data_IF_163619190416
#
_entry.id   IF_163619190416
#
_cell.length_a   1.000
_cell.length_b   1.000
_cell.length_c   1.000
_cell.angle_alpha   90.00
_cell.angle_beta   90.00
_cell.angle_gamma   90.00
#
_symmetry.space_group_name_H-M   'P 1'
#
loop_
_entity.id
_entity.type
_entity.pdbx_description
1 polymer ?
#
# COMPACT_ATOMS: atom_id res chain seq x y z
N UNK A 1 -6.53 -3.94 -60.44
CA UNK A 1 -6.32 -2.34 -59.81
C UNK A 1 -6.82 -1.43 -60.14
N UNK A 2 -7.93 -1.24 -61.40
CA UNK A 2 -8.24 0.02 -62.20
C UNK A 2 -9.32 0.38 -61.29
N UNK A 3 -10.23 -0.65 -60.32
CA UNK A 3 -11.42 -0.08 -59.83
C UNK A 3 -10.82 0.83 -58.44
N UNK A 4 -9.66 0.56 -57.79
CA UNK A 4 -9.17 1.68 -56.79
C UNK A 4 -8.88 2.77 -57.64
N UNK A 5 -8.48 3.02 -58.17
CA UNK A 5 -8.07 4.26 -58.77
C UNK A 5 -8.94 5.50 -59.03
N UNK A 6 -10.27 4.96 -59.89
CA UNK A 6 -11.49 5.34 -60.02
C UNK A 6 -11.96 6.19 -58.55
N UNK A 7 -12.26 5.17 -57.55
CA UNK A 7 -12.86 5.09 -56.02
C UNK A 7 -12.39 6.25 -55.44
N UNK A 8 -10.73 6.11 -55.73
CA UNK A 8 -9.74 7.47 -54.79
C UNK A 8 -10.38 9.18 -55.90
N UNK A 9 -10.52 8.93 -56.86
CA UNK A 9 -10.83 9.82 -57.50
C UNK A 9 -12.24 10.40 -57.50
N UNK A 10 -13.46 9.60 -57.19
CA UNK A 10 -14.29 9.84 -56.66
C UNK A 10 -14.76 10.54 -55.18
N UNK A 11 -13.91 10.16 -54.32
CA UNK A 11 -13.81 10.49 -52.97
C UNK A 11 -13.12 11.72 -53.36
N UNK A 12 -12.30 12.08 -53.57
CA UNK A 12 -11.20 14.20 -53.74
C UNK A 12 -12.24 14.69 -54.24
N UNK A 13 -12.93 14.22 -55.41
CA UNK A 13 -14.16 15.20 -56.00
C UNK A 13 -14.91 15.17 -55.34
N UNK A 14 -15.98 14.01 -54.56
CA UNK A 14 -16.44 14.49 -53.65
C UNK A 14 -16.46 15.46 -52.46
N UNK A 15 -15.00 15.70 -51.12
CA UNK A 15 -14.63 15.96 -50.68
C UNK A 15 -14.37 17.27 -50.86
N UNK A 16 -13.71 18.01 -52.28
CA UNK A 16 -13.48 19.26 -52.58
C UNK A 16 -15.14 19.34 -52.68
N UNK A 17 -16.33 19.20 -53.23
CA UNK A 17 -17.81 19.31 -53.57
C UNK A 17 -18.18 19.92 -51.70
N UNK A 18 -18.19 18.58 -51.48
CA UNK A 18 -19.28 19.12 -50.23
C UNK A 18 -18.47 19.77 -49.60
N UNK A 19 -17.27 19.55 -48.99
CA UNK A 19 -16.40 20.13 -47.60
C UNK A 19 -15.67 21.35 -47.67
N UNK A 20 -14.81 20.85 -49.19
CA UNK A 20 -14.67 22.61 -49.45
C UNK A 20 -15.40 23.62 -50.06
N UNK A 21 -16.10 23.47 -50.91
CA UNK A 21 -16.86 24.50 -51.82
C UNK A 21 -18.14 24.16 -50.87
N UNK A 22 -18.73 23.39 -49.93
CA UNK A 22 -20.10 23.72 -49.56
C UNK A 22 -20.27 23.80 -48.10
N UNK A 23 -19.10 23.62 -47.43
CA UNK A 23 -19.17 23.39 -45.76
C UNK A 23 -19.88 22.35 -44.91
N UNK A 24 -19.84 21.67 -45.45
CA UNK A 24 -21.13 20.30 -45.28
C UNK A 24 -20.69 19.72 -44.41
N UNK A 25 -21.60 18.79 -43.90
CA UNK A 25 -20.56 17.84 -42.50
C UNK A 25 -21.10 17.10 -42.23
N UNK A 26 -21.13 16.22 -43.96
CA UNK A 26 -21.55 15.23 -43.99
C UNK A 26 -21.34 13.65 -43.08
N UNK A 27 -22.88 12.64 -42.84
CA UNK A 27 -22.46 11.29 -42.07
C UNK A 27 -21.42 10.54 -43.31
N UNK A 28 -21.02 9.55 -42.96
CA UNK A 28 -20.02 8.23 -43.56
C UNK A 28 -21.12 7.97 -45.20
N UNK A 29 -22.12 7.77 -44.07
CA UNK A 29 -23.47 6.97 -45.14
C UNK A 29 -23.77 8.37 -46.48
N UNK A 30 -24.39 9.57 -45.96
CA UNK A 30 -24.29 10.53 -47.06
C UNK A 30 -23.42 10.81 -48.11
N UNK A 31 -21.88 10.86 -47.41
CA UNK A 31 -20.35 10.67 -48.24
C UNK A 31 -20.22 9.86 -49.39
N UNK A 32 -20.70 8.45 -48.77
CA UNK A 32 -20.26 7.12 -49.95
C UNK A 32 -21.86 7.20 -51.05
N UNK A 33 -23.00 8.05 -50.50
CA UNK A 33 -23.87 7.66 -51.25
C UNK A 33 -23.70 8.57 -52.65
N UNK A 34 -23.21 9.94 -52.18
CA UNK A 34 -22.56 10.81 -53.25
C UNK A 34 -21.30 10.77 -54.15
N UNK A 35 -20.41 9.95 -53.81
CA UNK A 35 -19.61 9.42 -54.44
C UNK A 35 -19.27 8.35 -55.04
N UNK A 36 -20.70 7.62 -54.64
CA UNK A 36 -21.35 6.43 -55.46
C UNK A 36 -20.10 4.85 -54.97
N UNK A 37 -19.92 5.45 -54.00
CA UNK A 37 -18.97 4.02 -53.37
C UNK A 37 -19.95 3.21 -51.87
N UNK A 38 -19.06 2.22 -51.58
CA UNK A 38 -19.61 1.49 -50.83
C UNK A 38 -18.98 1.65 -49.58
N UNK A 39 -19.35 2.05 -48.51
CA UNK A 39 -18.97 2.04 -47.27
C UNK A 39 -17.90 0.90 -46.73
N UNK A 40 -17.99 -0.28 -47.05
CA UNK A 40 -16.89 -1.61 -47.20
C UNK A 40 -15.66 -0.80 -48.13
N UNK A 41 -15.86 -0.58 -49.38
CA UNK A 41 -15.00 0.01 -50.06
C UNK A 41 -13.76 0.94 -49.29
N UNK A 42 -14.81 2.29 -48.36
CA UNK A 42 -13.92 3.20 -47.81
C UNK A 42 -13.38 2.97 -46.81
N UNK A 43 -13.71 2.09 -45.95
CA UNK A 43 -12.87 1.56 -44.71
C UNK A 43 -12.23 0.64 -45.21
N UNK A 44 -12.04 -0.21 -45.99
CA UNK A 44 -10.70 -1.08 -46.40
C UNK A 44 -10.26 -0.96 -47.06
N UNK A 45 -10.52 0.39 -48.03
CA UNK A 45 -9.52 0.65 -49.40
C UNK A 45 -8.35 2.14 -48.83
N UNK A 46 -9.39 3.14 -48.07
CA UNK A 46 -9.20 4.28 -48.18
C UNK A 46 -9.33 4.42 -46.37
N UNK A 47 -9.30 3.94 -45.89
CA UNK A 47 -9.54 4.19 -44.08
C UNK A 47 -9.16 6.25 -43.50
N UNK A 48 -7.69 6.52 -44.08
CA UNK A 48 -8.04 7.40 -43.99
C UNK A 48 -9.16 8.52 -44.34
N UNK A 49 -9.09 8.81 -45.41
CA UNK A 49 -10.24 9.32 -45.91
C UNK A 49 -11.56 9.24 -45.02
N UNK A 50 -12.13 7.79 -44.55
CA UNK A 50 -13.22 7.66 -43.73
C UNK A 50 -12.54 8.36 -42.13
N UNK A 51 -11.59 8.17 -41.90
CA UNK A 51 -11.11 9.32 -40.69
C UNK A 51 -11.23 10.36 -40.71
N UNK A 52 -10.73 10.98 -41.52
CA UNK A 52 -10.63 12.29 -42.15
C UNK A 52 -11.93 12.99 -41.96
N UNK A 53 -13.52 11.99 -42.82
CA UNK A 53 -14.65 12.50 -42.76
C UNK A 53 -15.35 12.52 -41.35
N UNK A 54 -14.92 11.41 -40.38
CA UNK A 54 -15.72 11.55 -39.20
C UNK A 54 -15.24 12.74 -38.36
N UNK A 55 -13.70 12.61 -38.21
CA UNK A 55 -13.28 13.95 -37.99
C UNK A 55 -14.00 15.33 -38.07
N UNK A 56 -13.93 15.77 -39.14
CA UNK A 56 -14.94 16.62 -39.72
C UNK A 56 -16.16 16.95 -39.32
N UNK A 57 -16.88 15.91 -38.83
CA UNK A 57 -18.54 15.22 -39.13
C UNK A 57 -18.25 15.58 -36.81
N UNK A 58 -17.29 15.51 -36.23
CA UNK A 58 -17.44 15.17 -35.11
C UNK A 58 -16.99 16.93 -34.43
N UNK A 59 -16.00 17.48 -35.68
CA UNK A 59 -15.77 18.81 -35.29
C UNK A 59 -16.87 20.02 -34.74
N UNK A 60 -17.59 19.58 -35.88
CA UNK A 60 -19.32 20.28 -35.46
C UNK A 60 -19.84 19.83 -34.48
N UNK A 61 -19.68 18.68 -34.03
CA UNK A 61 -20.47 18.09 -32.82
C UNK A 61 -19.67 18.46 -31.49
N UNK A 62 -18.35 18.99 -31.57
CA UNK A 62 -17.32 20.03 -30.31
C UNK A 62 -17.97 21.00 -29.81
N UNK A 63 -19.33 21.17 -30.24
CA UNK A 63 -19.94 22.42 -29.34
C UNK A 63 -20.74 21.00 -28.44
N UNK A 64 -20.40 21.59 -27.56
CA UNK A 64 -20.66 21.03 -26.00
C UNK A 64 -21.84 20.69 -25.79
N UNK A 65 -22.27 19.22 -26.10
CA UNK A 65 -23.40 18.58 -26.15
C UNK A 65 -23.94 19.08 -24.28
N UNK A 66 -25.15 19.91 -24.27
CA UNK A 66 -25.35 20.01 -22.67
C UNK A 66 -26.00 18.49 -21.91
N UNK A 67 -25.22 18.40 -21.16
CA UNK A 67 -25.16 17.11 -20.37
C UNK A 67 -26.71 17.09 -19.91
N UNK A 68 -27.30 16.09 -20.32
CA UNK A 68 -28.48 15.76 -20.03
C UNK A 68 -29.09 16.37 -18.41
N UNK A 69 -29.69 16.74 -17.93
CA UNK A 69 -30.51 16.63 -16.94
C UNK A 69 -30.20 15.62 -15.65
N UNK A 70 -29.95 14.39 -16.42
CA UNK A 70 -29.99 13.07 -15.65
C UNK A 70 -28.03 13.55 -15.18
N UNK A 71 -27.77 13.64 -16.35
CA UNK A 71 -25.89 13.74 -15.43
C UNK A 71 -25.50 15.41 -14.74
N UNK A 72 -26.34 15.86 -14.35
CA UNK A 72 -25.96 16.72 -12.93
C UNK A 72 -25.41 16.38 -12.39
N UNK A 73 -23.90 16.19 -11.33
CA UNK A 73 -23.01 15.75 -10.80
C UNK A 73 -23.35 14.87 -9.73
N UNK A 74 -23.93 13.45 -9.48
CA UNK A 74 -23.59 12.75 -8.95
C UNK A 74 -22.78 12.59 -8.02
N UNK A 75 -21.24 13.17 -8.95
CA UNK A 75 -19.87 13.41 -8.59
C UNK A 75 -19.70 14.57 -7.26
N UNK A 76 -20.49 15.30 -7.28
CA UNK A 76 -20.00 16.16 -6.13
C UNK A 76 -20.73 15.59 -4.64
N UNK A 77 -21.80 15.06 -4.84
CA UNK A 77 -22.08 14.43 -3.91
C UNK A 77 -21.40 13.16 -3.15
N UNK A 78 -20.63 12.51 -4.34
CA UNK A 78 -19.57 11.48 -4.16
C UNK A 78 -18.56 11.88 -3.19
N UNK A 79 -17.92 12.99 -4.29
CA UNK A 79 -16.59 14.11 -3.62
C UNK A 79 -16.47 14.21 -2.41
N UNK A 80 -18.12 15.08 -1.46
CA UNK A 80 -18.45 15.33 -0.27
C UNK A 80 -18.12 14.11 0.80
N UNK A 81 -18.68 12.87 0.51
CA UNK A 81 -18.52 11.52 0.92
C UNK A 81 -17.28 11.34 0.77
N UNK A 82 -16.10 11.41 -0.35
CA UNK A 82 -15.00 11.04 -0.15
C UNK A 82 -14.31 11.32 0.30
N UNK A 83 -14.04 12.83 0.46
CA UNK A 83 -13.71 13.94 1.39
C UNK A 83 -13.75 13.70 3.28
N UNK A 84 -15.09 13.26 3.34
CA UNK A 84 -15.61 12.71 4.89
C UNK A 84 -14.78 11.76 5.08
N UNK A 85 -14.73 10.58 4.16
CA UNK A 85 -13.77 9.40 4.65
C UNK A 85 -12.77 9.83 4.70
N UNK A 86 -12.32 10.34 3.84
CA UNK A 86 -10.50 10.61 4.04
C UNK A 86 -10.23 11.71 5.37
N UNK A 87 -10.94 12.53 5.88
CA UNK A 87 -11.03 13.25 6.96
C UNK A 87 -10.82 11.87 8.53
N UNK A 88 -12.06 11.03 7.96
CA UNK A 88 -11.80 9.70 9.42
C UNK A 88 -10.33 9.04 8.93
N UNK A 89 -10.10 8.75 7.59
CA UNK A 89 -9.43 7.99 7.68
C UNK A 89 -7.48 8.65 8.18
N UNK A 90 -7.56 9.90 8.14
CA UNK A 90 -6.36 10.60 8.56
C UNK A 90 -6.51 10.82 10.17
N UNK A 91 -7.32 10.95 11.00
CA UNK A 91 -7.92 11.06 11.98
C UNK A 91 -7.25 9.47 12.82
N UNK A 92 -7.93 8.59 12.12
CA UNK A 92 -7.55 6.75 12.42
C UNK A 92 -5.81 6.84 12.09
N UNK A 93 -5.18 7.28 10.87
CA UNK A 93 -3.59 7.40 10.75
C UNK A 93 -2.90 7.76 11.73
N UNK A 94 -3.23 8.95 12.96
CA UNK A 94 -2.93 9.71 13.28
C UNK A 94 -3.15 8.91 15.12
N UNK A 95 -3.79 8.05 14.96
CA UNK A 95 -4.54 7.50 16.11
C UNK A 95 -4.03 5.89 16.20
N UNK A 96 -3.16 5.49 14.55
CA UNK A 96 -2.45 4.31 15.22
C UNK A 96 -0.91 4.77 15.09
N UNK A 97 -0.42 5.74 14.43
CA UNK A 97 0.81 6.47 14.65
C UNK A 97 1.26 6.74 16.03
N UNK A 98 -0.05 7.42 17.10
CA UNK A 98 0.48 7.32 18.08
C UNK A 98 0.38 5.82 19.06
N UNK A 99 -0.42 5.40 18.72
CA UNK A 99 -0.06 3.40 19.79
C UNK A 99 1.29 3.01 19.24
N UNK A 100 1.57 3.19 17.82
CA UNK A 100 2.64 2.81 17.48
C UNK A 100 4.08 3.26 18.17
N UNK A 101 3.93 4.42 18.42
CA UNK A 101 5.03 5.12 18.99
C UNK A 101 5.05 4.98 20.58
N UNK A 102 3.81 4.66 21.08
CA UNK A 102 3.93 3.96 22.21
C UNK A 102 4.14 2.51 23.05
N UNK A 103 3.86 1.75 21.67
CA UNK A 103 4.70 0.46 21.67
C UNK A 103 6.01 0.63 21.53
N UNK A 104 6.46 1.22 20.92
CA UNK A 104 7.82 1.51 20.54
C UNK A 104 8.42 1.93 22.01
N UNK A 105 8.16 3.05 22.59
CA UNK A 105 8.52 3.32 23.88
C UNK A 105 8.30 1.96 24.80
N UNK A 106 7.48 1.59 25.22
CA UNK A 106 7.45 0.37 25.61
C UNK A 106 8.37 -0.95 25.42
N UNK A 107 8.47 -1.52 24.12
CA UNK A 107 9.39 -2.21 23.70
C UNK A 107 10.86 -1.62 24.62
N UNK A 108 11.33 -0.29 24.27
CA UNK A 108 12.71 0.06 24.60
C UNK A 108 12.97 -0.10 26.08
N UNK A 109 11.90 0.09 27.16
CA UNK A 109 12.00 0.14 28.60
C UNK A 109 11.95 -1.55 28.47
N UNK A 110 11.27 -2.09 27.78
CA UNK A 110 11.78 -3.97 28.56
C UNK A 110 12.83 -4.38 27.80
N UNK A 111 13.41 -3.61 26.97
CA UNK A 111 14.75 -3.87 26.31
C UNK A 111 16.03 -3.62 27.52
N UNK A 112 15.89 -2.54 27.73
CA UNK A 112 16.47 -1.66 29.48
C UNK A 112 16.20 -2.60 30.25
N UNK A 113 15.45 -3.27 30.60
CA UNK A 113 15.04 -4.24 32.32
C UNK A 113 15.55 -5.78 31.61
N UNK A 114 15.58 -5.75 30.03
CA UNK A 114 16.79 -7.24 30.03
C UNK A 114 17.60 -7.11 30.23
N UNK A 115 18.45 -6.20 29.58
CA UNK A 115 20.09 -5.76 30.05
C UNK A 115 20.18 -5.89 31.45
N UNK A 116 19.66 -5.24 32.27
CA UNK A 116 20.00 -5.36 33.59
C UNK A 116 19.65 -6.37 34.37
N UNK A 117 18.69 -7.33 33.80
CA UNK A 117 18.45 -8.39 34.30
C UNK A 117 20.08 -9.51 33.79
N UNK A 118 19.83 -9.60 32.90
CA UNK A 118 21.28 -10.21 32.01
C UNK A 118 22.29 -10.16 32.79
N UNK A 119 22.59 -8.76 33.43
CA UNK A 119 24.19 -8.18 33.96
C UNK A 119 23.49 -8.90 35.64
N UNK A 120 22.12 -8.36 35.86
CA UNK A 120 22.19 -9.47 37.13
C UNK A 120 22.62 -11.10 37.60
N UNK A 121 21.92 -11.84 35.94
CA UNK A 121 22.32 -13.18 35.50
C UNK A 121 23.97 -13.50 35.86
N UNK A 122 24.48 -12.76 35.19
CA UNK A 122 25.95 -12.32 34.75
C UNK A 122 26.61 -12.77 35.88
N UNK A 123 26.50 -11.51 36.89
CA UNK A 123 26.73 -11.54 38.36
C UNK A 123 26.51 -13.09 39.39
N UNK A 124 25.41 -13.12 39.36
CA UNK A 124 24.85 -14.35 39.88
C UNK A 124 25.40 -15.74 39.22
N UNK A 125 26.01 -16.08 37.90
CA UNK A 125 26.82 -17.09 37.87
C UNK A 125 27.90 -16.96 37.91
N UNK A 126 28.98 -15.66 37.91
CA UNK A 126 29.98 -15.39 38.20
C UNK A 126 29.85 -16.43 40.02
N UNK A 127 29.41 -15.59 41.17
CA UNK A 127 28.86 -15.99 42.18
C UNK A 127 29.28 -17.46 42.47
N UNK A 128 28.07 -18.40 41.65
CA UNK A 128 28.13 -19.47 41.79
C UNK A 128 29.30 -20.07 41.34
N UNK A 129 30.43 -19.99 39.87
CA UNK A 129 30.90 -20.49 39.88
C UNK A 129 32.44 -20.66 40.78
N UNK A 130 32.59 -19.33 41.08
CA UNK A 130 33.30 -18.99 42.60
C UNK A 130 33.12 -19.88 43.69
N UNK A 131 31.46 -20.05 43.75
CA UNK A 131 31.39 -21.26 44.82
C UNK A 131 31.78 -22.61 44.49
N UNK A 132 31.43 -22.92 43.22
CA UNK A 132 31.60 -24.41 43.13
C UNK A 132 33.58 -24.28 43.18
N UNK A 133 34.16 -23.43 42.78
CA UNK A 133 35.16 -23.53 42.94
C UNK A 133 35.61 -23.54 44.52
N UNK A 134 35.43 -23.10 45.52
CA UNK A 134 35.87 -22.72 46.89
C UNK A 134 35.21 -24.57 47.58
N UNK A 135 34.15 -24.89 47.07
CA UNK A 135 34.10 -26.35 47.22
C UNK A 135 35.19 -27.39 47.01
N UNK A 136 35.52 -27.71 45.80
CA UNK A 136 36.14 -28.48 44.89
C UNK A 136 37.88 -27.94 45.86
N UNK A 137 38.13 -26.83 46.80
CA UNK A 137 39.29 -26.71 47.51
C UNK A 137 38.92 -27.24 48.43
N UNK A 138 37.95 -26.78 49.03
CA UNK A 138 37.59 -27.45 50.45
C UNK A 138 38.00 -29.09 50.18
N UNK A 139 37.26 -29.52 49.18
CA UNK A 139 37.17 -31.13 49.05
C UNK A 139 38.84 -32.27 49.16
N UNK A 140 39.16 -31.59 47.71
CA UNK A 140 40.87 -31.26 47.73
C UNK A 140 41.79 -31.34 49.17
N UNK A 141 41.37 -30.50 50.39
CA UNK A 141 42.02 -30.55 51.62
C UNK A 141 41.54 -31.36 52.75
N UNK A 142 40.58 -32.34 52.04
CA UNK A 142 39.85 -33.21 52.48
C UNK A 142 38.74 -33.06 53.98
N UNK A 143 38.09 -31.61 53.16
CA UNK A 143 36.80 -31.38 54.52
C UNK A 143 35.72 -32.03 53.48
N UNK A 144 34.78 -33.38 54.78
CA UNK A 144 33.79 -34.48 54.31
C UNK A 144 33.04 -33.52 54.07
N UNK A 145 32.03 -33.86 53.00
CA UNK A 145 31.01 -33.37 52.11
C UNK A 145 30.36 -32.71 53.17
N UNK A 146 29.34 -33.53 54.41
CA UNK A 146 28.65 -33.38 54.95
C UNK A 146 28.86 -31.97 55.69
N UNK A 147 30.16 -31.68 56.45
CA UNK A 147 30.58 -30.12 56.87
C UNK A 147 30.49 -29.03 55.84
N UNK A 148 30.96 -29.52 54.10
CA UNK A 148 30.45 -28.40 53.63
C UNK A 148 29.29 -28.24 53.27
N UNK A 149 28.25 -29.22 53.03
CA UNK A 149 26.72 -28.90 53.24
C UNK A 149 26.38 -27.73 54.22
N UNK A 150 26.73 -28.24 55.25
CA UNK A 150 26.57 -27.26 56.87
C UNK A 150 26.79 -25.81 56.77
N UNK A 151 28.61 -25.62 56.20
CA UNK A 151 28.92 -23.99 56.67
C UNK A 151 28.05 -23.89 54.97
N UNK A 152 27.25 -24.63 53.91
CA UNK A 152 26.87 -23.69 52.80
C UNK A 152 25.27 -23.55 53.43
N UNK A 153 24.69 -24.32 54.14
CA UNK A 153 23.56 -24.14 54.93
C UNK A 153 23.20 -22.63 55.93
N UNK A 154 24.18 -22.48 56.20
CA UNK A 154 24.95 -21.55 57.28
C UNK A 154 25.22 -20.42 56.34
N UNK A 155 25.78 -20.39 55.53
CA UNK A 155 25.83 -19.19 54.10
C UNK A 155 24.73 -18.56 53.50
N UNK A 156 23.90 -19.88 53.17
CA UNK A 156 22.44 -19.62 52.32
C UNK A 156 21.62 -18.48 53.15
N UNK A 157 21.63 -18.76 54.43
CA UNK A 157 20.50 -17.95 55.67
C UNK A 157 21.30 -16.97 55.58
N UNK A 158 22.19 -16.65 55.42
CA UNK A 158 22.93 -15.28 56.26
C UNK A 158 23.13 -14.16 55.48
N UNK A 159 23.26 -14.67 54.05
CA UNK A 159 24.07 -14.01 53.09
C UNK A 159 23.14 -13.55 52.01
N UNK A 160 22.23 -14.50 51.10
CA UNK A 160 21.54 -14.84 50.36
C UNK A 160 19.84 -14.50 51.13
N UNK A 161 19.70 -13.17 50.79
CA UNK A 161 17.99 -13.09 51.50
C UNK A 161 17.68 -14.02 50.57
N UNK A 162 16.91 -14.93 51.12
CA UNK A 162 15.90 -15.89 50.35
C UNK A 162 14.69 -14.86 50.29
N UNK A 163 14.52 -14.00 49.32
CA UNK A 163 12.80 -13.30 49.73
C UNK A 163 12.12 -14.31 49.45
N UNK A 164 11.66 -15.51 50.49
CA UNK A 164 10.76 -16.41 50.13
C UNK A 164 9.77 -15.18 50.05
N UNK A 165 8.37 -15.43 48.88
CA UNK A 165 8.06 -14.77 48.24
C UNK A 165 6.76 -15.00 49.05
N UNK A 166 6.44 -13.65 49.81
CA UNK A 166 5.63 -13.36 50.75
C UNK A 166 4.56 -12.92 49.39
N UNK A 167 3.53 -14.02 49.15
CA UNK A 167 2.41 -13.28 48.34
C UNK A 167 1.61 -12.51 48.87
N UNK A 168 2.21 -10.95 47.96
CA UNK A 168 0.68 -10.04 48.26
C UNK A 168 0.31 -10.19 47.55
N UNK A 169 -1.03 -10.91 48.31
CA UNK A 169 -2.14 -11.36 47.87
C UNK A 169 -2.64 -9.79 48.21
N UNK A 170 -3.27 -8.84 46.83
CA UNK A 170 -3.54 -7.60 46.94
C UNK A 170 -4.99 -7.52 46.90
N UNK A 171 -5.63 -7.68 47.67
CA UNK A 171 -6.95 -7.39 47.48
C UNK A 171 -7.83 -6.05 46.64
#
# INVERSE_FOLDING_TARGET
>A
MARKAHAGEAIARTWEELIEKGGKYPTITDFCEKAGISKSVLYKNYPDDAKKIQERRDSRLHKKRKLSPVAKPRGAENLKIAVEQNKLLFIETQRIEKELQQAKDKIAKLEEQLVHLNKTETKNQLLLTGFDFLIRELQMKGVVEERIRTIWKSFENNILPVVEGKNHASK
#
